data_IF_521635139733
#
_entry.id   IF_521635139733
#
_cell.length_a   1.000
_cell.length_b   1.000
_cell.length_c   1.000
_cell.angle_alpha   90.00
_cell.angle_beta   90.00
_cell.angle_gamma   90.00
#
_symmetry.space_group_name_H-M   'P 1'
#
loop_
_entity.id
_entity.type
_entity.pdbx_description
1 polymer ?
#
# COMPACT_ATOMS: atom_id res chain seq x y z
N UNK A 1 -1.58 -5.83 44.81
CA UNK A 1 -0.34 -6.49 43.98
C UNK A 1 -1.05 -6.73 42.04
N UNK A 2 -0.51 -5.74 41.65
CA UNK A 2 -0.91 -5.80 40.07
C UNK A 2 -0.13 -7.14 39.34
N UNK A 3 -1.11 -7.50 38.50
CA UNK A 3 -0.21 -9.04 37.67
C UNK A 3 0.81 -7.86 36.91
N UNK A 4 2.05 -8.59 36.78
CA UNK A 4 2.66 -8.68 35.94
C UNK A 4 2.00 -8.06 34.33
N UNK A 5 3.03 -7.17 33.86
CA UNK A 5 2.77 -6.79 32.54
C UNK A 5 2.87 -7.67 31.10
N UNK A 6 2.30 -8.18 30.78
CA UNK A 6 3.07 -8.94 29.78
C UNK A 6 4.20 -8.79 29.01
N UNK A 7 5.10 -9.73 28.20
CA UNK A 7 6.43 -9.34 27.41
C UNK A 7 5.86 -8.32 26.32
N UNK A 8 6.32 -7.10 25.86
CA UNK A 8 6.68 -6.42 25.02
C UNK A 8 7.81 -7.38 23.78
N UNK A 9 6.65 -7.70 22.58
CA UNK A 9 6.90 -8.27 21.66
C UNK A 9 7.89 -7.16 20.57
N UNK A 10 9.32 -7.93 20.88
CA UNK A 10 10.67 -7.41 20.24
C UNK A 10 10.27 -8.75 18.99
N UNK A 11 10.10 -7.88 17.79
CA UNK A 11 11.00 -8.43 16.66
C UNK A 11 12.38 -8.65 16.59
N UNK A 12 13.45 -9.70 16.54
CA UNK A 12 14.59 -10.02 16.67
C UNK A 12 15.19 -10.13 15.34
N UNK A 13 15.73 -9.08 14.25
CA UNK A 13 16.36 -9.06 13.11
C UNK A 13 17.97 -9.34 13.31
N UNK A 14 18.28 -10.22 13.35
CA UNK A 14 20.16 -10.31 13.39
C UNK A 14 20.50 -9.68 12.02
N UNK A 15 21.07 -8.97 11.79
CA UNK A 15 22.37 -8.63 10.95
C UNK A 15 22.20 -7.21 9.92
N UNK A 16 22.91 -5.87 10.26
CA UNK A 16 23.16 -4.79 9.14
C UNK A 16 22.29 -3.65 9.84
N UNK A 17 23.37 -2.72 10.18
CA UNK A 17 23.72 -1.06 10.45
C UNK A 17 22.14 -0.41 11.17
N UNK A 18 22.63 0.20 12.54
CA UNK A 18 21.58 0.83 12.96
C UNK A 18 20.55 0.24 13.69
N UNK A 19 20.12 -0.12 14.79
CA UNK A 19 18.64 -0.81 15.74
C UNK A 19 17.97 0.78 16.11
N UNK A 20 17.08 1.19 14.84
CA UNK A 20 16.21 1.82 15.47
C UNK A 20 14.95 1.33 16.28
N UNK A 21 14.85 1.46 17.45
CA UNK A 21 13.95 0.88 18.13
C UNK A 21 12.87 1.67 17.50
N UNK A 22 11.46 1.33 16.67
CA UNK A 22 10.48 2.23 16.58
C UNK A 22 9.24 1.81 17.78
N UNK A 23 8.58 2.54 18.08
CA UNK A 23 7.10 2.43 18.76
C UNK A 23 6.10 1.96 18.07
N UNK A 24 5.31 1.21 18.40
CA UNK A 24 4.73 0.56 17.67
C UNK A 24 3.64 1.51 17.35
N UNK A 25 2.90 2.05 18.79
CA UNK A 25 2.08 2.96 18.90
C UNK A 25 1.59 4.08 18.49
N UNK A 26 3.52 4.53 17.77
CA UNK A 26 3.87 5.74 17.17
C UNK A 26 4.17 5.56 15.76
N UNK A 27 3.85 4.52 14.79
CA UNK A 27 4.64 3.75 14.09
C UNK A 27 3.38 3.25 12.98
N UNK A 28 3.36 3.63 11.68
CA UNK A 28 2.06 3.14 10.93
C UNK A 28 2.94 2.87 9.35
N UNK A 29 2.56 1.78 9.22
CA UNK A 29 3.06 0.62 7.89
C UNK A 29 1.97 1.68 6.90
N UNK A 30 2.60 2.10 5.58
CA UNK A 30 2.14 2.35 4.40
C UNK A 30 1.89 1.55 3.44
N UNK A 31 0.86 0.84 3.21
CA UNK A 31 0.84 -0.02 1.87
C UNK A 31 0.13 0.87 0.85
N UNK A 32 1.10 1.00 -0.35
CA UNK A 32 0.84 1.59 -1.56
C UNK A 32 0.30 0.99 -2.81
N UNK A 33 -0.42 0.95 -3.50
CA UNK A 33 -1.23 0.81 -4.79
C UNK A 33 -0.89 -0.67 -4.93
N UNK A 34 -0.90 -1.24 -4.03
CA UNK A 34 -1.42 -2.83 -3.89
C UNK A 34 -2.88 -3.30 -4.86
N UNK A 35 -3.33 -2.25 -5.57
CA UNK A 35 -4.68 -2.20 -6.35
C UNK A 35 -4.50 -3.54 -7.38
N UNK A 36 -5.70 -3.89 -7.65
CA UNK A 36 -5.94 -4.60 -8.80
C UNK A 36 -5.43 -4.26 -10.20
N UNK A 37 -5.69 -2.94 -10.37
CA UNK A 37 -5.07 -2.54 -11.44
C UNK A 37 -3.48 -2.62 -11.67
N UNK A 38 -2.77 -3.00 -10.62
CA UNK A 38 -1.16 -3.65 -10.95
C UNK A 38 -1.26 -5.34 -10.12
N UNK A 39 -2.03 -5.36 -9.47
CA UNK A 39 -1.90 -6.82 -8.86
C UNK A 39 -2.29 -8.00 -10.12
N UNK A 40 -3.85 -7.84 -10.90
CA UNK A 40 -4.30 -8.51 -11.22
C UNK A 40 -3.72 -9.00 -13.31
N UNK A 41 -4.01 -9.91 -13.04
CA UNK A 41 -3.40 -10.85 -14.30
C UNK A 41 -4.61 -10.27 -15.40
N UNK A 42 -3.33 -9.76 -16.30
CA UNK A 42 -3.86 -8.73 -17.65
C UNK A 42 -4.97 -7.46 -16.97
N UNK A 43 -4.56 -7.24 -16.15
CA UNK A 43 -4.25 -5.55 -15.75
C UNK A 43 -4.04 -4.34 -16.58
N UNK A 44 -4.46 -3.12 -16.43
CA UNK A 44 -4.20 -1.92 -17.30
C UNK A 44 -2.44 -1.96 -17.31
N UNK A 45 -2.11 -1.86 -16.14
CA UNK A 45 -0.55 -1.48 -15.24
C UNK A 45 -0.07 -2.69 -14.49
N UNK A 46 -0.86 -4.28 -14.75
CA UNK A 46 0.04 -5.32 -14.03
C UNK A 46 1.25 -5.65 -13.86
N UNK A 47 2.06 -5.84 -12.91
CA UNK A 47 3.22 -5.30 -12.17
C UNK A 47 3.15 -6.96 -11.92
N UNK A 48 3.53 -8.34 -12.51
CA UNK A 48 3.79 -9.42 -12.44
C UNK A 48 4.60 -9.75 -10.75
N UNK A 49 5.45 -9.21 -10.66
CA UNK A 49 6.48 -9.84 -9.70
C UNK A 49 6.00 -9.44 -8.27
N UNK A 50 4.89 -8.44 -8.56
CA UNK A 50 4.45 -7.56 -7.18
C UNK A 50 3.52 -8.83 -6.44
N UNK A 51 3.20 -9.03 -7.22
CA UNK A 51 2.08 -10.30 -6.60
C UNK A 51 3.03 -11.25 -5.47
N UNK A 52 4.64 -11.22 -5.70
CA UNK A 52 5.05 -11.86 -4.76
C UNK A 52 5.51 -11.07 -3.52
N UNK A 53 5.03 -10.33 -3.56
CA UNK A 53 5.65 -9.42 -2.15
C UNK A 53 4.31 -9.50 -1.27
N UNK A 54 3.33 -9.71 -1.82
CA UNK A 54 1.71 -9.30 -1.02
C UNK A 54 1.83 -10.47 0.41
N UNK A 55 2.61 -11.68 0.53
CA UNK A 55 2.70 -12.11 1.23
C UNK A 55 3.73 -11.78 2.75
N UNK A 56 4.44 -11.01 2.11
CA UNK A 56 5.50 -10.74 2.90
C UNK A 56 5.02 -9.28 3.40
N UNK A 57 3.88 -8.06 2.77
CA UNK A 57 3.38 -7.17 3.27
C UNK A 57 2.41 -7.62 4.41
N UNK A 58 1.67 -8.85 3.80
CA UNK A 58 0.28 -9.31 5.07
C UNK A 58 1.22 -9.92 6.23
N UNK A 59 2.66 -10.49 6.46
CA UNK A 59 3.34 -10.72 7.50
C UNK A 59 3.75 -9.61 8.40
N UNK A 60 4.20 -8.41 7.58
CA UNK A 60 4.33 -6.93 8.27
C UNK A 60 3.03 -6.51 8.97
N UNK A 61 1.73 -6.56 8.08
CA UNK A 61 0.53 -6.00 8.77
C UNK A 61 0.28 -6.50 9.90
N UNK A 62 0.12 -7.68 9.67
CA UNK A 62 -0.03 -8.94 11.01
C UNK A 62 0.74 -8.51 11.80
N UNK A 63 2.16 -8.18 11.87
CA UNK A 63 3.35 -8.33 13.11
C UNK A 63 2.70 -7.01 13.85
N UNK A 64 2.94 -6.08 12.87
CA UNK A 64 2.56 -4.55 13.23
C UNK A 64 1.35 -4.24 13.97
N UNK A 65 -0.14 -5.03 13.77
CA UNK A 65 -1.23 -4.75 14.48
C UNK A 65 -1.14 -4.89 15.75
N UNK A 66 -0.73 -6.54 15.74
CA UNK A 66 -0.60 -7.50 17.11
C UNK A 66 0.49 -6.28 17.92
N UNK A 67 0.98 -5.38 17.80
CA UNK A 67 1.73 -4.70 18.26
C UNK A 67 1.53 -3.46 18.48
N UNK A 68 0.28 -3.40 18.13
CA UNK A 68 -0.77 -2.05 18.23
C UNK A 68 -0.03 -0.80 17.33
N UNK A 69 0.25 -0.98 16.22
CA UNK A 69 0.13 0.23 15.51
C UNK A 69 -0.66 0.22 14.40
N UNK A 70 -0.39 0.77 13.76
CA UNK A 70 -1.49 1.50 12.55
C UNK A 70 -1.08 0.86 10.96
N UNK A 71 -1.90 0.34 10.11
CA UNK A 71 -1.86 0.40 9.18
C UNK A 71 -2.63 1.13 7.84
N UNK A 72 -2.05 1.93 7.36
CA UNK A 72 -2.85 2.62 6.06
C UNK A 72 -2.75 1.89 4.64
N UNK A 73 -3.62 2.11 3.81
CA UNK A 73 -3.55 2.13 2.77
C UNK A 73 -3.88 2.95 1.65
N UNK A 74 -2.95 3.31 0.72
CA UNK A 74 -2.93 4.31 0.00
C UNK A 74 -3.35 3.44 -1.56
N UNK A 75 -4.00 4.34 -1.97
CA UNK A 75 -4.69 3.96 -3.55
C UNK A 75 -4.98 5.40 -4.37
N UNK A 76 -3.81 5.03 -5.56
CA UNK A 76 -4.37 5.80 -6.46
C UNK A 76 -5.91 6.08 -7.05
N UNK A 77 -6.32 6.95 -6.96
CA UNK A 77 -7.66 6.99 -7.77
C UNK A 77 -7.49 8.30 -8.62
N UNK A 78 -8.77 8.39 -9.98
CA UNK A 78 -9.01 9.01 -11.20
C UNK A 78 -10.27 10.08 -10.21
N UNK A 79 -9.92 11.02 -10.30
CA UNK A 79 -10.90 12.35 -9.70
C UNK A 79 -10.99 13.45 -11.24
N UNK A 80 -12.68 13.83 -11.03
CA UNK A 80 -12.92 14.47 -12.37
C UNK A 80 -12.70 15.68 -11.62
N UNK A 81 -13.15 15.85 -10.50
CA UNK A 81 -12.54 17.16 -9.63
C UNK A 81 -11.53 17.56 -9.19
N UNK A 82 -10.59 16.91 -9.09
CA UNK A 82 -9.08 16.90 -8.52
C UNK A 82 -8.52 18.17 -9.06
N UNK A 83 -8.63 19.26 -8.07
CA UNK A 83 -7.69 20.49 -8.27
C UNK A 83 -6.81 20.92 -8.52
N UNK A 84 -5.79 19.31 -8.51
CA UNK A 84 -4.66 19.83 -8.74
C UNK A 84 -3.90 18.29 -9.75
N UNK A 85 -4.80 18.54 -11.00
CA UNK A 85 -4.41 17.02 -12.33
C UNK A 85 -3.49 17.12 -12.26
N UNK A 86 -2.50 15.83 -12.40
CA UNK A 86 -1.03 15.69 -12.82
C UNK A 86 -1.07 15.98 -14.54
N UNK A 87 -1.71 17.01 -15.19
CA UNK A 87 -1.30 17.61 -16.55
C UNK A 87 -0.11 17.38 -17.59
N UNK A 88 0.92 17.82 -16.82
CA UNK A 88 1.99 16.77 -17.59
C UNK A 88 2.39 15.48 -17.71
N UNK A 89 1.62 14.63 -16.79
CA UNK A 89 1.63 13.22 -17.09
C UNK A 89 0.66 13.02 -18.48
N UNK A 90 -0.54 13.39 -18.04
CA UNK A 90 -1.72 13.20 -18.81
C UNK A 90 -1.22 13.22 -20.39
N UNK A 91 -0.85 14.18 -20.32
CA UNK A 91 -0.75 15.38 -21.51
C UNK A 91 0.59 14.58 -22.55
N UNK A 92 1.39 13.86 -21.90
CA UNK A 92 2.35 12.84 -23.13
C UNK A 92 1.70 11.59 -23.38
N UNK A 93 0.40 11.51 -23.08
CA UNK A 93 -0.18 10.57 -23.41
C UNK A 93 -1.38 10.61 -24.41
N UNK A 94 -1.28 8.88 -25.33
CA UNK A 94 -2.02 9.16 -26.16
C UNK A 94 -3.86 8.98 -25.83
N UNK A 95 -4.50 9.63 -26.26
CA UNK A 95 -5.91 10.21 -25.69
C UNK A 95 -6.55 8.55 -25.55
N UNK A 96 -6.48 7.40 -25.78
CA UNK A 96 -7.18 6.48 -25.51
C UNK A 96 -6.32 5.69 -24.53
N UNK A 97 -5.01 6.02 -23.66
CA UNK A 97 -4.24 5.49 -23.20
C UNK A 97 -4.81 6.23 -21.98
N UNK A 98 -5.11 7.80 -22.11
CA UNK A 98 -5.83 8.57 -20.67
C UNK A 98 -7.13 7.85 -20.40
N UNK A 99 -8.04 7.79 -21.56
CA UNK A 99 -9.35 7.18 -20.90
C UNK A 99 -8.92 5.55 -20.80
N UNK A 100 -8.28 4.97 -20.38
CA UNK A 100 -8.10 3.66 -20.39
C UNK A 100 -7.56 4.12 -18.69
N UNK A 101 -6.76 4.29 -18.37
CA UNK A 101 -6.02 4.92 -16.98
C UNK A 101 -7.53 5.29 -16.08
N UNK A 102 -8.28 6.53 -16.73
CA UNK A 102 -8.86 7.28 -16.03
C UNK A 102 -10.52 6.34 -15.53
N UNK A 103 -10.46 4.94 -16.66
CA UNK A 103 -11.38 4.04 -16.01
C UNK A 103 -11.07 3.02 -14.68
N UNK A 104 -9.69 2.69 -15.13
CA UNK A 104 -9.26 1.62 -14.62
C UNK A 104 -9.21 2.26 -12.89
N UNK A 105 -8.81 3.67 -12.72
CA UNK A 105 -8.91 4.23 -11.50
C UNK A 105 -10.04 4.76 -10.84
N UNK A 106 -11.06 4.58 -11.56
CA UNK A 106 -12.65 5.10 -10.94
C UNK A 106 -12.97 4.63 -9.95
N UNK A 107 -13.38 5.35 -9.18
CA UNK A 107 -13.84 4.73 -7.54
C UNK A 107 -14.97 3.39 -7.87
N UNK A 108 -15.03 2.09 -7.67
CA UNK A 108 -16.19 1.08 -7.82
C UNK A 108 -15.84 0.43 -8.88
N UNK A 109 -15.02 0.63 -9.60
CA UNK A 109 -14.06 -0.29 -10.99
C UNK A 109 -13.27 -1.01 -10.14
N UNK A 110 -13.43 -2.27 -11.16
CA UNK A 110 -12.71 -3.50 -10.56
C UNK A 110 -11.20 -3.28 -10.42
N UNK A 111 -10.27 -2.69 -11.27
CA UNK A 111 -9.41 -2.53 -10.98
C UNK A 111 -8.70 -1.63 -10.56
N UNK A 112 -9.80 -1.09 -9.40
CA UNK A 112 -9.46 0.53 -8.57
C UNK A 112 -9.46 -0.52 -7.35
N UNK A 113 -10.14 -1.24 -7.03
CA UNK A 113 -9.76 -2.76 -5.83
C UNK A 113 -8.42 -2.81 -5.20
N UNK A 114 -8.54 -2.88 -4.16
CA UNK A 114 -7.59 -3.44 -3.35
C UNK A 114 -7.56 -5.20 -3.41
#
# INVERSE_FOLDING_TARGET
MFPPKPPTASLRCEGLMTRSSFDPAHTTHAVVDLQVVFMGEGSLLEVPIGRGIVVHVNGVLQALRSAGGTIAYVQSKFDADEPHRWGPHYDRMAPDAVQRIQTAFSVGKEQHAL
#
